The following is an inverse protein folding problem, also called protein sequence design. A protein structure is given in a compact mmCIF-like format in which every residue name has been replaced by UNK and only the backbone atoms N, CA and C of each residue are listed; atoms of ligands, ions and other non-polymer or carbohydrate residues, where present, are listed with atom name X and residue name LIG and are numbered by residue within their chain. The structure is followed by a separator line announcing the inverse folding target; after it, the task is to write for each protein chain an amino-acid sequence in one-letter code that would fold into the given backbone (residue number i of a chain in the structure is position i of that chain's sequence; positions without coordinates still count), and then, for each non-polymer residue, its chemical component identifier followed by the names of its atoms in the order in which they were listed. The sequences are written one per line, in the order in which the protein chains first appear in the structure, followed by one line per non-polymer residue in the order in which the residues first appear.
data_IF_336265966614
#
_entry.id   IF_336265966614
#
_cell.length_a   1.000
_cell.length_b   1.000
_cell.length_c   1.000
_cell.angle_alpha   90.00
_cell.angle_beta   90.00
_cell.angle_gamma   90.00
#
_symmetry.space_group_name_H-M   'P 1'
#
loop_
_entity.id
_entity.type
_entity.pdbx_description
1 polymer ?
#
# COMPACT_ATOMS: atom_id res chain seq x y z
N UNK A 1 5.47 18.14 -21.10
CA UNK A 1 5.20 17.81 -19.97
C UNK A 1 4.10 19.12 -19.41
N UNK A 2 4.68 20.77 -19.83
CA UNK A 2 4.25 21.67 -19.09
C UNK A 2 2.67 21.64 -19.92
N UNK A 3 2.53 21.38 -21.09
CA UNK A 3 1.25 21.51 -21.54
C UNK A 3 0.34 20.38 -21.03
N UNK A 4 0.84 19.56 -20.69
CA UNK A 4 -0.25 18.35 -20.06
C UNK A 4 -0.19 18.51 -18.46
N UNK A 5 0.09 19.44 -18.06
CA UNK A 5 -0.49 20.30 -16.78
C UNK A 5 -1.51 21.40 -16.82
N UNK A 6 -1.91 21.54 -17.93
CA UNK A 6 -2.70 22.43 -18.16
C UNK A 6 -4.27 21.92 -18.17
N UNK A 7 -3.78 20.89 -18.40
CA UNK A 7 -5.44 19.86 -18.17
C UNK A 7 -5.61 18.98 -16.52
N UNK A 8 -6.85 19.29 -16.09
CA UNK A 8 -7.09 19.24 -15.06
C UNK A 8 -6.81 17.56 -14.12
N UNK A 9 -7.55 16.85 -15.51
CA UNK A 9 -6.71 15.25 -15.39
C UNK A 9 -5.18 14.80 -14.56
N UNK A 10 -4.79 15.53 -15.20
CA UNK A 10 -3.03 15.54 -15.35
C UNK A 10 -2.88 16.10 -14.01
N UNK A 11 -3.31 17.14 -13.36
CA UNK A 11 -3.12 17.85 -12.05
C UNK A 11 -3.54 16.76 -11.06
N UNK A 12 -4.74 16.40 -10.91
CA UNK A 12 -5.28 15.27 -10.02
C UNK A 12 -4.18 14.02 -10.49
N UNK A 13 -4.70 13.59 -11.27
CA UNK A 13 -3.42 12.22 -11.14
C UNK A 13 -2.12 12.62 -10.53
N UNK A 14 -0.91 13.51 -10.62
CA UNK A 14 -0.02 14.14 -10.00
C UNK A 14 -0.33 14.33 -8.60
N UNK A 15 -1.36 14.85 -7.83
CA UNK A 15 -1.61 15.04 -6.73
C UNK A 15 -1.95 13.52 -6.04
N UNK A 16 -2.91 12.96 -6.94
CA UNK A 16 -2.79 11.89 -6.33
C UNK A 16 -2.42 11.02 -6.14
N UNK A 17 -0.92 10.94 -7.27
CA UNK A 17 0.36 10.35 -6.81
C UNK A 17 1.14 10.67 -6.10
N UNK A 18 1.48 12.13 -5.66
CA UNK A 18 2.07 12.39 -4.26
C UNK A 18 0.99 12.61 -2.82
N UNK A 19 -0.08 12.19 -3.26
CA UNK A 19 -0.79 11.60 -1.76
C UNK A 19 -0.72 9.96 -1.26
N UNK A 20 -0.85 9.40 -2.60
CA UNK A 20 -0.38 8.08 -2.27
C UNK A 20 1.03 7.49 -2.08
N UNK A 21 2.01 8.47 -2.31
CA UNK A 21 3.49 8.48 -2.14
C UNK A 21 3.83 8.52 -0.59
N UNK A 22 2.89 10.25 0.49
CA UNK A 22 3.00 10.12 1.69
C UNK A 22 2.69 8.88 2.43
N UNK A 23 0.99 8.06 2.33
CA UNK A 23 0.85 7.06 2.70
C UNK A 23 1.78 5.77 2.45
N UNK A 24 2.77 5.48 1.26
CA UNK A 24 3.32 4.53 0.86
C UNK A 24 4.77 4.74 1.96
N UNK A 25 5.21 5.36 1.60
CA UNK A 25 6.56 6.06 2.67
C UNK A 25 5.89 6.02 3.72
N UNK A 26 4.85 6.19 4.65
CA UNK A 26 4.99 5.97 6.19
C UNK A 26 4.06 4.64 6.13
N UNK A 27 3.23 3.88 5.86
CA UNK A 27 2.83 2.62 5.84
C UNK A 27 3.41 2.01 5.40
N UNK A 28 4.01 1.90 4.34
CA UNK A 28 4.83 0.83 3.30
C UNK A 28 6.17 0.64 4.47
N UNK A 29 6.95 1.93 4.89
CA UNK A 29 7.67 1.56 5.84
C UNK A 29 7.84 0.83 6.92
N UNK A 30 5.87 0.76 7.50
CA UNK A 30 5.82 -0.35 8.52
C UNK A 30 5.71 -1.57 8.66
N UNK A 31 5.44 -1.26 7.06
CA UNK A 31 4.93 -3.02 6.67
C UNK A 31 5.79 -4.15 6.17
N UNK A 32 7.23 -3.07 5.31
CA UNK A 32 8.35 -4.09 5.38
C UNK A 32 9.01 -4.04 6.27
N UNK A 33 9.25 -3.49 7.43
CA UNK A 33 10.00 -3.73 8.80
C UNK A 33 9.46 -4.23 9.46
N UNK A 34 8.19 -4.22 9.90
CA UNK A 34 7.36 -5.32 10.78
C UNK A 34 7.13 -6.93 9.95
N UNK A 35 7.62 -6.66 8.66
CA UNK A 35 7.41 -8.53 7.66
C UNK A 35 6.08 -8.15 7.45
N UNK A 36 5.26 -7.32 7.18
CA UNK A 36 3.88 -7.86 7.17
C UNK A 36 3.08 -7.68 5.93
N UNK A 37 4.19 -7.73 5.04
CA UNK A 37 3.63 -7.74 2.96
C UNK A 37 2.79 -8.20 2.78
N UNK A 38 2.54 -9.51 3.26
CA UNK A 38 1.85 -10.54 2.93
C UNK A 38 0.46 -10.37 3.25
N UNK A 39 0.39 -9.71 4.58
CA UNK A 39 -1.15 -9.54 5.27
C UNK A 39 -1.77 -7.95 4.53
N UNK A 40 -0.28 -7.25 4.47
CA UNK A 40 -1.08 -5.81 3.58
C UNK A 40 -1.56 -6.32 2.19
N UNK A 41 -0.60 -7.29 0.98
CA UNK A 41 -1.28 -7.73 0.31
C UNK A 41 -2.91 -8.33 0.41
N UNK A 42 -2.96 -9.21 1.58
CA UNK A 42 -4.10 -9.73 2.05
C UNK A 42 -5.39 -9.06 2.19
N UNK A 43 -5.41 -7.59 2.72
CA UNK A 43 -6.32 -6.78 3.30
C UNK A 43 -6.36 -6.38 1.63
N UNK A 44 -5.31 -6.04 1.28
CA UNK A 44 -5.88 -5.03 -0.06
C UNK A 44 -6.51 -6.35 -1.37
N UNK A 45 -6.21 -7.35 -1.50
CA UNK A 45 -6.98 -8.22 -2.15
C UNK A 45 -8.32 -8.80 -1.62
N UNK A 46 -8.79 -8.76 -0.29
CA UNK A 46 -10.09 -9.03 0.25
C UNK A 46 -10.93 -8.00 0.50
N UNK A 47 -10.26 -6.31 0.32
CA UNK A 47 -11.35 -5.52 -0.11
C UNK A 47 -12.05 -5.33 -0.80
N UNK A 48 -11.93 -6.28 -2.19
CA UNK A 48 -12.64 -6.36 -3.21
C UNK A 48 -14.05 -7.04 -2.64
N UNK A 49 -14.14 -7.85 -2.27
CA UNK A 49 -15.55 -8.48 -1.53
C UNK A 49 -16.20 -6.86 -0.73
N UNK A 50 -15.80 -5.70 0.06
CA UNK A 50 -16.26 -4.50 -0.01
C UNK A 50 -16.83 -3.72 -1.48
N UNK A 51 -16.03 -3.72 -2.31
CA UNK A 51 -16.68 -3.05 -3.63
C UNK A 51 -17.96 -4.09 -3.79
N UNK A 52 -17.76 -5.42 -3.94
CA UNK A 52 -19.32 -6.20 -4.49
C UNK A 52 -20.20 -5.87 -2.98
N UNK A 53 -19.70 -6.03 -2.28
CA UNK A 53 -20.84 -5.52 -1.24
C UNK A 53 -21.67 -4.04 -1.79
N UNK A 54 -20.95 -2.94 -1.95
CA UNK A 54 -21.17 -1.76 -1.78
C UNK A 54 -22.22 -1.37 -3.13
N UNK A 55 -21.89 -2.06 -4.46
CA UNK A 55 -22.84 -2.22 -5.83
C UNK A 55 -23.87 -2.89 -5.24
N UNK A 56 -23.79 -4.01 -5.11
CA UNK A 56 -24.91 -5.40 -4.51
C UNK A 56 -25.81 -4.62 -3.44
N UNK A 57 -25.58 -3.55 -2.21
CA UNK A 57 -26.49 -3.33 -1.35
C UNK A 57 -26.50 -1.64 -2.12
N UNK A 58 -26.07 -0.85 -2.78
CA UNK A 58 -26.48 0.57 -3.36
C UNK A 58 -25.47 1.69 -2.60
N UNK A 59 -24.61 0.53 -1.71
CA UNK A 59 -23.94 1.66 -0.80
C UNK A 59 -22.80 2.56 -1.44
N UNK A 60 -22.17 3.72 -0.78
CA UNK A 60 -21.36 4.45 -1.25
C UNK A 60 -20.00 3.69 -1.22
N UNK A 61 -19.50 3.42 -2.60
CA UNK A 61 -18.38 2.54 -2.55
C UNK A 61 -17.56 2.97 -1.86
N UNK A 62 -16.62 3.83 -0.89
CA UNK A 62 -16.13 4.04 0.11
C UNK A 62 -16.41 3.85 0.98
N UNK A 63 -17.63 3.14 1.48
CA UNK A 63 -18.36 2.96 3.11
C UNK A 63 -18.14 1.24 2.70
N UNK A 64 -18.44 1.00 1.80
CA UNK A 64 -18.37 -1.08 1.81
C UNK A 64 -16.90 -1.18 1.09
N UNK A 65 -16.04 -0.36 0.37
CA UNK A 65 -14.50 -0.67 0.44
C UNK A 65 -13.83 -0.77 1.83
N UNK A 66 -14.39 0.55 2.67
CA UNK A 66 -13.37 0.43 4.17
C UNK A 66 -13.84 0.27 5.13
N UNK A 67 -15.24 -0.42 4.90
CA UNK A 67 -15.63 -1.20 5.95
C UNK A 67 -15.51 -2.75 6.36
N UNK A 68 -15.65 -2.76 4.83
CA UNK A 68 -15.20 -4.40 4.74
C UNK A 68 -13.58 -4.42 4.93
N UNK A 69 -12.76 -3.57 4.33
CA UNK A 69 -11.33 -3.81 4.63
C UNK A 69 -10.63 -3.63 5.89
N UNK A 70 -11.48 -2.38 6.65
CA UNK A 70 -11.12 -2.53 8.02
C UNK A 70 -11.96 -3.94 8.64
N UNK A 71 -12.78 -4.72 8.52
CA UNK A 71 -13.31 -5.56 8.82
C UNK A 71 -12.13 -7.00 9.23
N UNK A 72 -12.00 -7.12 7.39
CA UNK A 72 -10.57 -8.24 7.53
C UNK A 72 -9.51 -7.93 8.01
N UNK A 73 -9.12 -6.41 7.77
CA UNK A 73 -7.79 -6.47 8.73
C UNK A 73 -7.30 -6.27 10.61
N UNK A 74 -8.83 -6.05 10.79
CA UNK A 74 -9.26 -6.82 12.59
C UNK A 74 -9.11 -8.40 12.59
N UNK A 75 -9.82 -8.95 11.66
CA UNK A 75 -10.14 -10.38 11.63
C UNK A 75 -8.85 -10.93 11.31
N UNK A 76 -7.26 -10.57 10.08
CA UNK A 76 -6.03 -10.79 10.30
C UNK A 76 -5.34 -10.24 11.23
N UNK A 77 -5.73 -9.32 12.00
CA UNK A 77 -4.95 -8.93 13.32
C UNK A 77 -5.27 -10.08 14.21
N UNK A 78 -6.37 -10.19 14.88
CA UNK A 78 -6.32 -11.66 15.82
C UNK A 78 -5.82 -12.77 15.29
N UNK A 79 -6.20 -12.83 14.17
CA UNK A 79 -5.42 -14.25 13.63
C UNK A 79 -3.87 -14.34 13.74
N UNK A 80 -3.44 -12.95 13.40
CA UNK A 80 -1.39 -13.11 13.44
C UNK A 80 -1.39 -13.24 14.82
N UNK A 81 -2.32 -12.68 15.79
CA UNK A 81 -1.95 -12.63 17.39
C UNK A 81 -1.88 -13.97 17.54
N UNK A 82 -3.05 -14.89 17.90
CA UNK A 82 -3.54 -15.73 18.12
C UNK A 82 -2.67 -17.31 17.09
N UNK A 83 -2.80 -16.98 16.09
CA UNK A 83 -2.24 -18.30 15.15
C UNK A 83 -0.77 -17.79 14.29
N UNK A 84 0.31 -17.61 14.77
CA UNK A 84 1.67 -17.32 14.14
C UNK A 84 2.19 -17.97 13.61
N UNK A 85 2.11 -19.62 13.57
CA UNK A 85 2.93 -20.44 12.96
C UNK A 85 2.13 -20.59 11.89
N UNK A 86 0.71 -20.04 11.58
CA UNK A 86 -0.93 -20.27 10.58
C UNK A 86 -0.97 -19.34 10.09
N UNK A 87 -0.75 -17.72 10.40
CA UNK A 87 -1.31 -16.66 9.62
C UNK A 87 -1.23 -16.57 8.29
N UNK A 88 -0.05 -16.84 7.47
CA UNK A 88 0.09 -16.93 5.97
C UNK A 88 -1.01 -17.74 4.94
N UNK A 89 -1.10 -18.30 5.95
CA UNK A 89 -2.56 -19.72 5.55
C UNK A 89 -3.71 -19.22 5.92
N UNK A 90 -4.23 -18.37 6.70
CA UNK A 90 -5.64 -18.00 7.28
C UNK A 90 -5.93 -16.79 6.67
N UNK A 91 -4.55 -15.82 6.28
CA UNK A 91 -4.69 -14.70 5.59
C UNK A 91 -4.87 -15.01 4.08
N UNK A 92 -4.45 -16.36 3.58
CA UNK A 92 -4.59 -16.58 1.83
C UNK A 92 -6.01 -16.64 1.58
N UNK A 93 -6.69 -17.74 3.07
CA UNK A 93 -7.80 -17.79 2.57
C UNK A 93 -9.18 -16.77 2.40
N UNK A 94 -8.89 -15.77 3.74
CA UNK A 94 -9.51 -14.66 3.83
C UNK A 94 -9.17 -13.67 2.62
N UNK A 95 -7.94 -13.76 1.75
CA UNK A 95 -7.89 -12.90 0.33
C UNK A 95 -8.95 -14.09 -0.74
N UNK A 96 -8.90 -15.12 -0.59
CA UNK A 96 -9.37 -16.12 -1.93
C UNK A 96 -11.13 -15.49 -1.67
N UNK A 97 -11.45 -16.02 -0.14
CA UNK A 97 -12.60 -15.88 -0.36
C UNK A 97 -13.06 -14.45 -0.18
N UNK A 98 -12.77 -13.40 0.28
CA UNK A 98 -13.21 -12.24 -0.05
C UNK A 98 -13.03 -11.64 -1.56
N UNK A 99 -12.23 -11.67 -2.48
CA UNK A 99 -12.65 -11.44 -3.62
C UNK A 99 -13.28 -12.80 -4.44
N UNK A 100 -13.72 -13.74 -4.17
CA UNK A 100 -14.60 -14.50 -4.52
C UNK A 100 -15.77 -14.14 -4.19
N UNK A 101 -16.43 -13.75 -2.91
CA UNK A 101 -17.29 -12.59 -2.24
C UNK A 101 -17.93 -11.51 -3.27
N UNK A 102 -16.95 -10.72 -3.37
CA UNK A 102 -16.91 -9.47 -4.26
C UNK A 102 -17.15 -10.07 -5.77
N UNK A 103 -16.05 -10.81 -6.63
CA UNK A 103 -16.89 -11.16 -7.92
C UNK A 103 -18.54 -11.79 -7.93
N UNK A 104 -18.61 -12.52 -7.15
CA UNK A 104 -20.09 -13.09 -7.01
C UNK A 104 -20.81 -12.02 -6.46
N UNK A 105 -20.88 -11.02 -5.67
CA UNK A 105 -21.95 -10.04 -5.72
C UNK A 105 -22.10 -9.50 -6.73
N UNK A 106 -20.90 -8.94 -7.39
CA UNK A 106 -20.95 -7.92 -8.32
C UNK A 106 -21.44 -8.69 -9.35
N UNK A 107 -21.84 -10.20 -9.92
CA UNK A 107 -22.05 -10.91 -10.94
C UNK A 107 -23.83 -10.61 -10.43
N UNK A 108 -24.15 -10.92 -9.49
CA UNK A 108 -25.41 -10.35 -8.74
C UNK A 108 -25.95 -9.26 -8.80
N UNK A 109 -25.36 -8.09 -9.07
CA UNK A 109 -25.48 -6.93 -8.84
C UNK A 109 -26.36 -6.21 -10.43
N UNK A 110 -27.70 -6.00 -10.98
CA UNK A 110 -28.61 -5.61 -11.80
C UNK A 110 -28.08 -4.90 -12.45
N UNK A 111 -27.59 -4.49 -13.85
CA UNK A 111 -27.61 -3.84 -14.64
C UNK A 111 -26.15 -3.37 -14.79
N UNK A 112 -24.93 -3.82 -14.56
CA UNK A 112 -23.39 -3.66 -14.36
C UNK A 112 -22.64 -4.44 -14.72
N UNK A 113 -22.21 -3.90 -16.05
CA UNK A 113 -21.17 -5.03 -16.47
C UNK A 113 -20.20 -4.40 -16.01
N UNK A 114 -19.50 -4.64 -14.99
CA UNK A 114 -18.22 -3.84 -14.14
C UNK A 114 -17.01 -4.54 -14.79
N UNK A 115 -16.47 -3.68 -15.75
CA UNK A 115 -14.81 -3.46 -15.93
C UNK A 115 -13.97 -4.20 -14.84
N UNK A 116 -13.75 -5.58 -14.60
CA UNK A 116 -12.96 -6.13 -13.67
C UNK A 116 -11.37 -5.61 -13.86
N UNK A 117 -10.96 -5.50 -15.23
CA UNK A 117 -9.86 -5.29 -14.91
C UNK A 117 -9.60 -3.50 -14.77
N UNK A 118 -10.90 -2.78 -14.62
CA UNK A 118 -10.62 -1.10 -14.50
C UNK A 118 -10.41 -1.38 -12.78
N UNK A 119 -10.92 -2.17 -12.08
CA UNK A 119 -10.28 -2.11 -10.59
C UNK A 119 -8.94 -3.23 -9.95
N UNK A 120 -8.41 -3.72 -11.40
CA UNK A 120 -7.57 -4.49 -10.74
C UNK A 120 -6.30 -3.38 -11.19
N UNK A 121 -6.18 -2.87 -12.54
CA UNK A 121 -5.11 -1.82 -12.70
C UNK A 121 -5.32 -0.56 -12.47
N UNK A 122 -6.45 -0.15 -12.22
CA UNK A 122 -6.75 1.31 -11.05
C UNK A 122 -6.93 2.61 -12.92
N UNK A 123 -7.19 3.80 -12.68
CA UNK A 123 -6.76 5.12 -13.46
C UNK A 123 -6.47 6.06 -12.68
N UNK A 124 -5.16 6.23 -12.32
CA UNK A 124 -4.68 7.38 -11.85
C UNK A 124 -5.48 8.53 -12.66
N UNK A 125 -5.38 8.56 -14.50
CA UNK A 125 -5.70 9.90 -14.80
C UNK A 125 -6.98 10.08 -15.19
N UNK A 126 -8.27 9.07 -13.97
CA UNK A 126 -9.36 9.40 -13.44
C UNK A 126 -9.68 9.99 -12.59
N UNK A 127 -8.72 10.63 -11.95
CA UNK A 127 -9.33 10.79 -10.75
C UNK A 127 -10.31 12.02 -10.42
N UNK A 128 -11.31 11.91 -9.49
CA UNK A 128 -11.90 13.12 -9.57
C UNK A 128 -11.49 13.94 -8.04
N UNK A 129 -11.56 15.15 -8.22
CA UNK A 129 -11.15 16.04 -7.44
C UNK A 129 -11.63 16.14 -5.80
N UNK A 130 -12.99 15.25 -5.62
CA UNK A 130 -13.55 14.91 -4.52
C UNK A 130 -12.81 13.58 -3.70
N UNK A 131 -12.00 12.67 -4.40
CA UNK A 131 -11.22 11.53 -3.61
C UNK A 131 -9.92 12.02 -3.35
N UNK A 132 -9.19 13.14 -4.11
CA UNK A 132 -7.82 14.00 -3.67
C UNK A 132 -8.44 14.77 -2.42
N UNK A 133 -9.44 15.39 -2.07
CA UNK A 133 -9.82 15.34 -0.39
C UNK A 133 -10.14 14.38 0.19
N UNK A 134 -10.54 13.31 0.46
CA UNK A 134 -10.71 11.70 0.99
C UNK A 134 -9.38 11.25 1.26
N UNK A 135 -8.37 11.56 0.09
CA UNK A 135 -6.38 11.15 0.83
C UNK A 135 -6.30 11.96 1.27
N UNK A 136 -6.70 13.57 1.18
CA UNK A 136 -5.63 14.16 2.10
C UNK A 136 -6.25 14.07 3.97
N UNK A 137 -7.69 13.60 3.92
CA UNK A 137 -8.04 13.60 5.36
C UNK A 137 -7.44 12.30 5.65
N UNK A 138 -7.65 11.34 5.05
CA UNK A 138 -6.91 9.71 5.30
C UNK A 138 -5.88 9.93 5.75
N UNK A 139 -4.66 10.67 4.91
CA UNK A 139 -2.93 10.85 5.13
C UNK A 139 -3.18 11.78 6.17
N UNK A 140 -3.72 12.67 6.38
CA UNK A 140 -4.13 13.61 8.54
C UNK A 140 -4.08 12.85 9.23
N UNK A 141 -5.29 11.63 8.94
CA UNK A 141 -5.21 10.66 9.99
C UNK A 141 -3.92 9.62 10.46
N UNK A 142 -3.87 9.51 9.45
CA UNK A 142 -2.21 8.36 9.40
C UNK A 142 -1.07 9.38 10.10
N UNK A 143 -0.75 10.10 9.81
CA UNK A 143 0.23 11.07 9.85
C UNK A 143 -0.34 11.70 11.25
N UNK A 144 -0.92 11.98 11.58
CA UNK A 144 -1.41 12.22 12.98
C UNK A 144 -1.40 11.03 14.19
N UNK A 145 -1.38 9.52 14.30
CA UNK A 145 -1.78 8.77 14.30
C UNK A 145 0.03 8.29 14.29
N UNK A 146 0.67 8.11 13.39
CA UNK A 146 1.88 7.89 13.71
C UNK A 146 2.76 9.22 14.03
N UNK A 147 2.47 10.21 14.07
CA UNK A 147 3.12 11.28 14.99
C UNK A 147 3.28 10.86 16.27
N UNK A 148 1.63 10.64 16.65
CA UNK A 148 1.56 10.84 18.14
C UNK A 148 2.35 9.42 18.61
N UNK A 149 2.12 8.05 18.14
CA UNK A 149 2.80 6.98 18.77
C UNK A 149 3.64 6.43 18.40
N UNK A 150 5.05 7.60 17.85
CA UNK A 150 5.98 7.61 16.72
C UNK A 150 6.92 6.31 17.68
N UNK A 151 7.07 6.88 18.75
CA UNK A 151 7.93 6.27 19.37
C UNK A 151 7.75 4.76 20.11
N UNK A 152 6.54 4.48 20.10
CA UNK A 152 5.77 3.19 20.83
C UNK A 152 5.90 2.14 19.33
N UNK A 153 5.61 3.00 18.16
CA UNK A 153 5.47 2.23 16.77
C UNK A 153 7.00 2.09 16.71
N UNK A 154 8.20 2.79 17.31
CA UNK A 154 9.49 2.76 17.32
C UNK A 154 9.65 1.39 17.78
N UNK A 155 9.75 1.20 19.06
CA UNK A 155 9.90 -0.14 19.81
C UNK A 155 9.19 -1.11 19.42
N UNK A 156 8.21 -1.02 19.24
CA UNK A 156 7.40 -2.36 18.59
C UNK A 156 7.80 -3.16 17.64
N UNK A 157 8.49 -2.07 16.09
CA UNK A 157 8.58 -2.51 15.29
C UNK A 157 10.55 -3.16 15.53
N UNK A 158 11.09 -2.58 15.94
CA UNK A 158 12.04 -3.20 16.38
C UNK A 158 12.33 -4.44 17.17
N UNK A 159 11.62 -4.60 18.79
CA UNK A 159 11.39 -5.58 19.70
C UNK A 159 10.24 -5.45 20.63
N UNK A 160 9.20 -6.13 20.01
CA UNK A 160 8.18 -6.36 20.40
C UNK A 160 8.06 -7.11 22.89
N UNK A 161 9.31 -7.35 22.97
CA UNK A 161 9.22 -7.89 24.19
C UNK A 161 9.76 -6.75 25.09
N UNK A 162 10.55 -5.63 24.45
CA UNK A 162 10.65 -4.59 24.96
C UNK A 162 9.82 -3.92 24.89
N UNK A 163 9.54 -3.43 23.88
CA UNK A 163 8.31 -2.49 23.87
C UNK A 163 6.81 -2.82 24.97
N UNK A 164 6.52 -4.13 24.68
CA UNK A 164 5.83 -4.58 26.63
C UNK A 164 6.37 -4.62 27.78
N UNK A 165 7.79 -4.29 28.16
CA UNK A 165 8.34 -4.18 28.96
C UNK A 165 7.97 -2.37 29.24
N UNK A 166 8.54 -1.77 28.36
CA UNK A 166 8.07 -0.44 28.41
C UNK A 166 6.46 0.26 28.44
N UNK A 167 5.83 -0.90 29.00
CA UNK A 167 4.57 -0.65 29.33
C UNK A 167 3.50 -0.21 27.94
N UNK A 168 3.97 -0.45 26.92
CA UNK A 168 3.70 0.24 25.42
C UNK A 168 2.69 -1.24 25.26
N UNK A 169 1.33 -0.20 25.03
CA UNK A 169 -0.03 -1.18 24.65
C UNK A 169 0.09 -2.34 23.28
N UNK A 170 0.96 -3.31 23.08
CA UNK A 170 1.52 -3.75 21.55
C UNK A 170 0.41 -4.29 21.03
N UNK A 171 -0.80 -4.78 21.34
CA UNK A 171 -1.92 -5.64 20.48
C UNK A 171 -2.54 -4.09 20.27
N UNK A 172 -2.91 -3.07 20.73
CA UNK A 172 -3.90 -1.87 20.44
C UNK A 172 -2.58 -1.36 19.33
N UNK A 173 -1.48 -1.24 19.04
CA UNK A 173 -0.96 -0.50 18.00
C UNK A 173 -0.57 -1.39 16.93
N UNK A 174 -0.87 -2.66 17.10
CA UNK A 174 -0.84 -3.49 15.98
C UNK A 174 -2.05 -3.33 15.34
N UNK A 175 -3.45 -3.35 16.30
CA UNK A 175 -4.67 -2.98 15.39
C UNK A 175 -4.93 -1.79 14.87
N UNK A 176 -4.21 -0.85 15.67
CA UNK A 176 -4.05 0.39 14.75
C UNK A 176 -3.31 0.38 13.44
N UNK A 177 -1.88 -0.43 13.89
CA UNK A 177 -1.23 -0.24 12.27
C UNK A 177 -2.12 -0.83 11.19
N UNK A 178 -2.69 -1.81 11.46
CA UNK A 178 -3.57 -2.77 10.59
C UNK A 178 -4.73 -1.94 9.85
N UNK A 179 -5.47 -1.37 10.83
CA UNK A 179 -6.55 -0.35 10.15
C UNK A 179 -5.75 0.66 9.92
N UNK A 180 -4.35 1.24 10.08
CA UNK A 180 -3.70 2.31 8.81
C UNK A 180 -3.47 1.64 7.19
N UNK A 181 -3.28 0.62 7.45
CA UNK A 181 -2.78 -0.45 6.24
C UNK A 181 -4.28 0.17 5.17
N UNK A 182 -5.58 -0.65 6.09
CA UNK A 182 -6.26 -1.21 5.61
C UNK A 182 -6.87 0.40 4.52
N UNK A 183 -6.53 1.48 5.78
CA UNK A 183 -7.02 3.13 5.18
C UNK A 183 -6.01 3.07 3.97
N UNK A 184 -4.89 2.96 4.12
CA UNK A 184 -4.21 3.19 2.83
C UNK A 184 -4.51 2.41 1.60
N UNK A 185 -4.64 1.18 2.20
CA UNK A 185 -5.00 0.12 0.85
C UNK A 185 -6.20 1.02 0.03
N UNK A 186 -7.36 0.93 0.80
CA UNK A 186 -8.48 1.87 0.17
C UNK A 186 -8.48 2.70 -0.09
N UNK A 187 -7.31 3.68 0.07
CA UNK A 187 -7.11 5.14 -0.60
C UNK A 187 -7.03 4.54 -1.77
N UNK A 188 -5.24 4.32 -1.73
CA UNK A 188 -4.68 3.31 -2.73
C UNK A 188 -5.24 2.71 -4.12
N UNK A 189 -6.10 1.83 -3.58
CA UNK A 189 -7.06 0.74 -4.91
C UNK A 189 -7.85 1.39 -5.81
N UNK A 190 -8.37 2.72 -5.11
CA UNK A 190 -9.38 3.51 -6.01
C UNK A 190 -8.85 4.21 -7.48
N UNK A 191 -7.25 4.34 -7.26
CA UNK A 191 -6.40 5.83 -7.79
C UNK A 191 -5.80 4.67 -9.19
N UNK A 192 -4.76 3.81 -8.08
CA UNK A 192 -4.02 2.75 -8.99
C UNK A 192 -4.58 1.15 -9.09
N UNK A 193 -5.39 1.28 -8.60
CA UNK A 193 -5.68 -0.34 -8.71
C UNK A 193 -5.12 -1.14 -7.77
N UNK A 194 -5.59 -2.82 -7.45
CA UNK A 194 -5.34 -3.68 -6.55
C UNK A 194 -3.86 -4.12 -6.98
N UNK A 195 -3.26 -4.06 -8.07
CA UNK A 195 -1.77 -4.55 -8.12
C UNK A 195 -0.49 -3.69 -7.66
N UNK A 196 -1.02 -2.39 -8.20
CA UNK A 196 0.10 -1.28 -7.93
C UNK A 196 0.11 -0.85 -6.03
N UNK A 197 -0.97 -1.27 -5.34
CA UNK A 197 -1.41 -1.40 -3.89
C UNK A 197 -0.15 -1.98 -3.33
N UNK A 198 0.44 -3.37 -3.57
CA UNK A 198 1.35 -4.20 -3.23
C UNK A 198 2.84 -3.47 -3.32
N UNK A 199 3.06 -3.28 -4.88
CA UNK A 199 3.82 -2.86 -5.37
C UNK A 199 4.45 -1.36 -4.61
N UNK A 200 3.78 -0.42 -4.37
CA UNK A 200 4.01 0.66 -3.75
C UNK A 200 4.16 0.94 -2.44
N UNK A 201 2.91 0.08 -1.81
CA UNK A 201 3.87 -0.27 -0.11
C UNK A 201 5.18 -1.32 -0.10
N UNK A 202 5.47 -1.90 -0.94
CA UNK A 202 6.72 -2.72 -0.72
C UNK A 202 8.52 -2.37 -1.27
N UNK A 203 7.82 -2.05 -3.12
CA UNK A 203 9.48 -1.75 -3.56
C UNK A 203 9.80 -0.35 -3.28
N UNK A 204 9.41 0.86 -2.56
CA UNK A 204 10.09 1.76 -2.46
C UNK A 204 10.71 2.12 -0.93
N UNK A 205 9.78 1.33 0.64
CA UNK A 205 10.29 0.88 1.50
C UNK A 205 11.08 0.41 1.71
N UNK A 206 11.73 -1.42 0.98
CA UNK A 206 12.47 -1.70 0.87
C UNK A 206 13.98 -1.69 0.18
N UNK A 207 13.74 -0.50 -0.91
CA UNK A 207 14.96 0.25 -1.10
C UNK A 207 15.62 0.93 -0.07
N UNK A 208 14.65 1.97 0.31
CA UNK A 208 14.93 2.75 1.47
C UNK A 208 15.63 2.01 2.61
N UNK A 209 15.07 0.81 2.90
CA UNK A 209 15.92 0.42 4.22
C UNK A 209 17.65 -0.14 3.50
N UNK A 210 18.11 -0.04 2.85
CA UNK A 210 19.03 -0.15 2.68
C UNK A 210 20.22 0.51 2.66
N UNK A 211 19.33 2.06 2.52
CA UNK A 211 20.20 3.23 2.71
C UNK A 211 20.16 4.04 3.77
N UNK A 212 18.66 3.42 4.73
CA UNK A 212 18.63 4.30 5.72
C UNK A 212 18.81 3.83 7.44
N UNK A 213 19.25 4.92 8.09
CA UNK A 213 19.63 4.41 9.27
C UNK A 213 18.67 4.57 10.59
N UNK A 214 17.46 5.15 10.23
CA UNK A 214 16.21 5.15 10.77
C UNK A 214 15.31 5.39 10.11
N UNK A 215 14.12 4.77 11.20
CA UNK A 215 12.94 4.49 10.84
C UNK A 215 12.11 5.82 9.87
N UNK A 216 13.10 7.07 10.07
CA UNK A 216 12.07 8.34 9.94
C UNK A 216 12.82 8.45 8.53
N UNK A 217 14.29 8.21 8.69
CA UNK A 217 15.41 8.68 7.19
C UNK A 217 14.57 7.78 6.51
N UNK A 218 13.94 6.28 6.46
CA UNK A 218 13.72 5.32 5.48
C UNK A 218 12.21 5.85 5.29
N UNK A 219 11.41 6.36 6.24
CA UNK A 219 10.16 6.69 5.90
C UNK A 219 9.67 7.97 4.62
N UNK A 220 10.88 9.14 4.71
CA UNK A 220 11.51 10.26 4.34
C UNK A 220 12.16 9.75 2.66
N UNK A 221 12.83 8.73 2.38
CA UNK A 221 13.34 8.47 1.33
C UNK A 221 12.51 7.74 0.54
N UNK A 222 11.63 6.67 1.61
CA UNK A 222 10.31 5.96 1.05
C UNK A 222 9.34 6.53 0.31
N UNK A 223 9.23 7.66 1.07
CA UNK A 223 8.50 8.86 0.12
C UNK A 223 8.83 9.31 -1.12
N UNK A 224 9.95 9.82 -1.28
CA UNK A 224 10.47 10.82 -2.31
C UNK A 224 10.68 8.95 -3.55
N UNK A 225 11.03 8.09 -3.26
CA UNK A 225 11.26 7.09 -4.53
C UNK A 225 10.09 6.90 -4.86
N UNK A 226 9.06 6.68 -3.98
CA UNK A 226 7.43 6.69 -4.31
C UNK A 226 7.20 7.59 -5.67
N UNK A 227 7.33 9.06 -4.71
CA UNK A 227 7.02 10.49 -5.97
C UNK A 227 7.75 9.54 -7.00
N UNK A 228 9.14 9.69 -7.25
CA UNK A 228 9.86 9.41 -8.57
C UNK A 228 9.32 8.51 -9.11
N UNK A 229 8.97 7.25 -8.95
CA UNK A 229 8.12 5.91 -9.58
C UNK A 229 7.11 6.62 -9.97
N UNK A 230 6.10 7.40 -8.98
CA UNK A 230 4.73 7.23 -9.55
C UNK A 230 4.75 8.19 -10.64
N UNK A 231 5.59 9.61 -10.49
CA UNK A 231 5.75 10.55 -11.49
C UNK A 231 6.28 9.84 -12.94
N UNK A 232 7.43 9.19 -12.57
CA UNK A 232 8.12 8.86 -13.99
C UNK A 232 7.22 8.10 -14.61
N UNK A 233 6.50 6.86 -13.54
CA UNK A 233 5.67 6.04 -14.42
C UNK A 233 4.43 6.56 -15.21
N UNK A 234 4.08 7.85 -14.49
CA UNK A 234 3.17 8.52 -15.61
C UNK A 234 3.29 9.17 -16.28
N UNK A 235 4.68 9.84 -16.41
CA UNK A 235 5.39 10.25 -17.61
C UNK A 235 5.23 9.54 -19.37
N UNK A 236 6.05 8.45 -18.48
CA UNK A 236 6.08 7.05 -19.86
C UNK A 236 5.11 6.75 -20.36
N UNK A 237 3.82 6.62 -19.21
CA UNK A 237 2.87 5.96 -19.48
C UNK A 237 1.69 7.17 -20.56
N UNK A 238 1.98 8.66 -20.09
CA UNK A 238 1.66 9.67 -21.34
C UNK A 238 2.50 9.48 -22.51
N UNK A 239 3.03 9.99 -22.68
CA UNK A 239 4.23 9.82 -24.11
C UNK A 239 3.79 8.59 -24.46
N UNK A 240 3.73 7.12 -24.16
CA UNK A 240 3.54 5.72 -24.95
C UNK A 240 2.10 5.54 -24.98
N UNK A 241 1.37 6.21 -24.34
CA UNK A 241 -0.23 5.82 -24.04
C UNK A 241 -0.39 4.54 -23.76
N UNK A 242 -0.12 4.18 -22.55
CA UNK A 242 0.11 3.12 -22.09
C UNK A 242 -0.51 3.21 -20.65
N UNK A 243 -1.11 1.47 -19.79
CA UNK A 243 -1.91 1.82 -18.86
C UNK A 243 -0.76 2.51 -17.55
N UNK A 244 -1.33 3.12 -17.17
CA UNK A 244 -0.63 4.38 -16.30
C UNK A 244 -0.33 3.17 -14.83
N UNK A 245 -0.87 2.28 -13.73
CA UNK A 245 -0.61 1.41 -13.09
C UNK A 245 0.47 0.59 -13.40
N UNK A 246 0.18 -0.42 -14.37
CA UNK A 246 0.98 -0.80 -14.98
C UNK A 246 2.61 -0.21 -15.60
N UNK A 247 2.44 0.67 -16.04
CA UNK A 247 3.71 1.59 -16.08
C UNK A 247 4.69 1.95 -14.93
N UNK A 248 4.24 2.15 -13.97
CA UNK A 248 4.56 2.78 -12.66
C UNK A 248 5.44 1.89 -11.69
N UNK A 249 4.22 0.35 -12.00
CA UNK A 249 4.92 -0.87 -11.31
C UNK A 249 6.09 -1.78 -12.29
N UNK A 250 6.45 -1.02 -13.53
CA UNK A 250 7.53 -1.59 -14.13
C UNK A 250 8.44 -0.81 -13.87
N UNK A 251 8.32 0.43 -13.53
CA UNK A 251 9.35 1.49 -13.25
C UNK A 251 10.08 1.14 -12.08
N UNK A 252 9.30 0.81 -11.17
CA UNK A 252 9.51 0.74 -9.63
C UNK A 252 10.13 -0.98 -9.31
N UNK A 253 9.75 -1.93 -10.24
CA UNK A 253 10.18 -3.34 -10.34
C UNK A 253 11.78 -3.30 -11.51
N UNK A 254 11.89 -2.51 -12.25
CA UNK A 254 13.38 -2.07 -12.93
C UNK A 254 14.67 -1.31 -11.56
N UNK A 255 13.96 -0.16 -10.94
CA UNK A 255 14.81 0.06 -10.07
C UNK A 255 15.22 -0.62 -8.95
N UNK A 256 14.69 -1.54 -8.21
CA UNK A 256 14.48 -2.39 -7.57
C UNK A 256 15.49 -3.66 -7.80
N UNK A 257 15.29 -4.21 -9.17
CA UNK A 257 16.34 -4.83 -9.59
C UNK A 257 17.57 -4.39 -9.64
N UNK A 258 17.58 -3.32 -10.09
CA UNK A 258 18.80 -2.52 -10.27
C UNK A 258 19.11 -2.16 -8.57
N UNK A 259 18.54 -2.10 -7.65
CA UNK A 259 18.95 -1.83 -6.47
C UNK A 259 19.20 -3.13 -5.45
N UNK A 260 19.38 -3.93 -6.03
CA UNK A 260 19.53 -5.60 -5.60
C UNK A 260 20.46 -5.96 -6.15
N UNK A 261 21.04 -5.84 -7.67
CA UNK A 261 22.10 -5.63 -8.92
C UNK A 261 23.58 -4.91 -7.90
N UNK A 262 23.19 -3.94 -7.71
CA UNK A 262 24.11 -2.89 -6.75
C UNK A 262 24.69 -3.48 -5.13
N UNK A 263 23.72 -3.94 -4.53
CA UNK A 263 24.03 -5.06 -3.52
C UNK A 263 24.61 -6.03 -3.66
N UNK A 264 24.43 -6.98 -4.92
CA UNK A 264 25.04 -8.69 -5.20
C UNK A 264 26.96 -8.19 -5.75
N UNK A 265 26.90 -6.56 -6.33
CA UNK A 265 28.24 -6.33 -6.61
C UNK A 265 29.01 -5.85 -5.17
N UNK A 266 28.02 -5.24 -4.51
CA UNK A 266 28.76 -4.81 -3.14
C UNK A 266 29.25 -6.05 -2.04
N UNK A 267 28.60 -6.89 -1.95
CA UNK A 267 28.82 -8.06 -1.36
C UNK A 267 30.25 -9.29 -1.76
N UNK A 268 29.79 -9.20 -2.97
CA UNK A 268 30.64 -9.57 -4.16
C UNK A 268 32.01 -9.55 -3.74
N UNK A 269 32.64 -8.52 -3.71
CA UNK A 269 33.71 -7.39 -3.35
C UNK A 269 34.18 -7.70 -1.76
N UNK A 270 32.94 -7.91 -0.93
CA UNK A 270 33.33 -7.94 0.18
C UNK A 270 34.07 -9.48 0.62
N UNK A 271 33.60 -10.35 -0.01
CA UNK A 271 33.97 -11.82 -0.12
C UNK A 271 35.07 -12.33 -0.90
N UNK A 272 35.65 -12.01 -1.87
CA UNK A 272 36.78 -11.40 -2.42
C UNK A 272 38.05 -10.69 -1.62
N UNK A 273 37.63 -9.84 -0.14
CA UNK A 273 38.68 -9.41 0.65
C UNK A 273 39.07 -10.01 2.36
N UNK A 274 37.99 -10.50 2.24
CA UNK A 274 38.03 -11.78 3.16
C UNK A 274 39.43 -13.07 2.84
N UNK A 275 39.80 -12.79 1.38
CA UNK A 275 40.64 -14.55 1.24
C UNK A 275 41.82 -13.74 0.48
N UNK A 276 42.48 -12.36 0.70
CA UNK A 276 43.65 -11.92 0.57
C UNK A 276 44.21 -11.53 2.24
#
# INVERSE_FOLDING_TARGET
MFEALQFEFMRNALLAGLLTSIACGVIGTFVVVNRIVFLSGGIAHAAYGGIGLAFFFGLPFVVGTLGFALLVAMVMAVVTLKARDRSDTIIGVLWALGMALGVILLDLSPGYNVDLMSFLFGSILAVPTSDLWLMLILNGLILLAVGYFYNDFLALSYDEDFAQVRGVRVKFLYFLLLAMVALSVVMIIRIVGLILVIALLTIPPYIAEKYSASLRTMMFLSFFLSCFFTTAGLWISYVFNLTSGATIIMVAGVCFFISLFFEFLKSGRLFSRERE
#
